data_IF_052402930804
#
_entry.id   IF_052402930804
#
_cell.length_a   1.000
_cell.length_b   1.000
_cell.length_c   1.000
_cell.angle_alpha   90.00
_cell.angle_beta   90.00
_cell.angle_gamma   90.00
#
_symmetry.space_group_name_H-M   'P 1'
#
loop_
_entity.id
_entity.type
_entity.pdbx_description
1 polymer ?
#
# COMPACT_ATOMS: atom_id res chain seq x y z
N UNK A 1 6.48 -8.26 -24.29
CA UNK A 1 5.22 -7.73 -23.78
C UNK A 1 4.71 -6.72 -24.62
N UNK A 2 3.94 -6.05 -25.33
CA UNK A 2 3.42 -5.28 -25.97
C UNK A 2 2.94 -4.02 -25.36
N UNK A 3 3.48 -3.20 -25.77
CA UNK A 3 3.51 -1.66 -24.42
C UNK A 3 2.51 -1.00 -25.25
N UNK A 4 1.60 -1.31 -26.16
CA UNK A 4 0.61 -0.29 -25.87
C UNK A 4 -0.57 -0.93 -25.12
N UNK A 5 -0.57 -2.03 -25.51
CA UNK A 5 -1.37 -3.18 -24.85
C UNK A 5 -1.68 -2.99 -23.18
N UNK A 6 0.02 -2.61 -22.68
CA UNK A 6 0.35 -2.34 -21.31
C UNK A 6 -0.39 -0.87 -20.89
N UNK A 7 0.18 0.04 -21.72
CA UNK A 7 -0.69 1.45 -21.36
C UNK A 7 -2.12 1.48 -21.34
N UNK A 8 -2.45 0.63 -22.36
CA UNK A 8 -3.94 1.14 -22.88
C UNK A 8 -5.03 0.13 -21.25
N UNK A 9 -4.34 -0.92 -20.61
CA UNK A 9 -4.54 -1.78 -19.53
C UNK A 9 -4.42 -0.37 -18.37
N UNK A 10 -3.27 0.23 -18.40
CA UNK A 10 -3.24 1.46 -16.92
C UNK A 10 -3.75 2.05 -16.87
N UNK A 11 -4.21 2.59 -18.51
CA UNK A 11 -4.76 3.86 -18.85
C UNK A 11 -6.64 3.38 -17.90
N UNK A 12 -7.13 2.28 -18.40
CA UNK A 12 -8.20 1.32 -18.00
C UNK A 12 -9.16 0.94 -16.69
N UNK A 13 -7.39 0.89 -15.78
CA UNK A 13 -7.24 0.70 -14.29
C UNK A 13 -7.81 1.81 -13.50
N UNK A 14 -6.97 3.22 -14.51
CA UNK A 14 -7.08 4.48 -14.18
C UNK A 14 -5.96 5.36 -13.46
N UNK A 15 -4.91 5.11 -14.38
CA UNK A 15 -3.83 5.82 -14.15
C UNK A 15 -4.00 6.68 -15.25
N UNK A 16 -3.59 7.75 -15.29
CA UNK A 16 -3.76 8.84 -16.33
C UNK A 16 -1.73 8.23 -17.19
N UNK A 17 -2.71 8.90 -18.93
CA UNK A 17 -1.49 8.09 -19.79
C UNK A 17 -0.27 8.43 -19.74
N UNK A 18 0.33 9.86 -19.52
CA UNK A 18 1.46 9.91 -18.49
C UNK A 18 2.19 8.87 -17.67
N UNK A 19 1.40 8.36 -16.59
CA UNK A 19 2.06 7.65 -15.38
C UNK A 19 1.98 6.31 -16.30
N UNK A 20 1.23 5.73 -16.95
CA UNK A 20 1.36 4.94 -17.54
C UNK A 20 2.50 4.70 -18.15
N UNK A 21 2.91 5.54 -18.86
CA UNK A 21 3.97 5.55 -20.00
C UNK A 21 5.01 5.46 -19.25
N UNK A 22 5.34 6.16 -18.00
CA UNK A 22 6.65 6.48 -17.19
C UNK A 22 6.72 4.91 -16.39
N UNK A 23 5.83 4.63 -15.75
CA UNK A 23 5.83 3.29 -15.28
C UNK A 23 6.45 2.08 -15.98
N UNK A 24 5.38 2.24 -17.03
CA UNK A 24 5.85 0.90 -18.26
C UNK A 24 7.61 0.71 -18.85
N UNK A 25 8.01 2.20 -18.94
CA UNK A 25 9.79 2.41 -18.92
C UNK A 25 10.24 2.11 -17.94
N UNK A 26 9.75 2.30 -17.07
CA UNK A 26 10.46 2.15 -15.54
C UNK A 26 10.51 0.62 -15.75
N UNK A 27 9.59 -0.03 -15.26
CA UNK A 27 9.46 -1.57 -15.49
C UNK A 27 10.44 -2.24 -16.65
N UNK A 28 10.67 -1.55 -17.65
CA UNK A 28 11.80 -1.83 -18.32
C UNK A 28 12.77 -1.94 -18.60
N UNK A 29 13.27 -0.82 -17.87
CA UNK A 29 14.50 -0.15 -17.45
C UNK A 29 14.96 -1.14 -16.25
N UNK A 30 14.39 -1.35 -15.31
CA UNK A 30 14.77 -2.36 -14.37
C UNK A 30 14.78 -3.97 -14.53
N UNK A 31 14.24 -4.17 -15.60
CA UNK A 31 14.21 -5.57 -16.08
C UNK A 31 12.94 -6.36 -14.49
N UNK A 32 11.68 -5.54 -14.58
CA UNK A 32 10.51 -6.08 -13.73
C UNK A 32 9.74 -6.31 -14.08
N UNK A 33 8.13 -6.87 -12.82
CA UNK A 33 7.01 -7.28 -14.05
C UNK A 33 6.42 -5.89 -13.60
N UNK A 34 5.06 -5.34 -14.04
CA UNK A 34 4.98 -4.16 -14.27
C UNK A 34 4.08 -3.85 -12.84
N UNK A 35 3.54 -4.67 -12.17
CA UNK A 35 2.93 -5.20 -10.94
C UNK A 35 3.86 -4.47 -9.75
N UNK A 36 5.60 -4.89 -9.80
CA UNK A 36 6.23 -4.83 -8.90
C UNK A 36 6.59 -3.19 -8.82
N UNK A 37 6.74 -2.47 -10.49
CA UNK A 37 7.26 -1.66 -10.72
C UNK A 37 6.15 -0.58 -10.25
N UNK A 38 4.70 -1.00 -10.19
CA UNK A 38 3.82 -0.43 -9.60
C UNK A 38 3.78 0.19 -8.15
N UNK A 39 4.25 -1.22 -7.04
CA UNK A 39 4.40 -1.36 -6.13
C UNK A 39 5.11 -0.72 -5.71
N UNK A 40 6.69 -0.26 -6.22
CA UNK A 40 7.47 0.57 -5.41
C UNK A 40 7.40 1.86 -5.98
N UNK A 41 6.95 2.54 -6.95
CA UNK A 41 6.48 3.71 -7.30
C UNK A 41 5.33 4.32 -6.59
N UNK A 42 4.32 3.23 -6.08
CA UNK A 42 3.02 4.30 -5.97
C UNK A 42 2.60 3.70 -4.68
N UNK A 43 3.22 2.58 -3.72
CA UNK A 43 2.42 1.35 -2.76
C UNK A 43 3.13 1.43 -1.87
N UNK A 44 4.64 2.55 -1.30
CA UNK A 44 5.32 2.58 -0.15
C UNK A 44 4.64 2.65 0.85
N UNK A 45 3.48 3.37 0.85
CA UNK A 45 2.50 3.70 2.03
C UNK A 45 2.45 2.33 2.32
N UNK A 46 1.82 1.09 1.90
CA UNK A 46 1.30 -0.18 1.85
C UNK A 46 2.69 -1.09 2.61
N UNK A 47 3.44 -0.73 2.44
CA UNK A 47 4.78 -1.66 3.09
C UNK A 47 5.04 -1.24 4.73
N UNK A 48 5.17 0.57 5.02
CA UNK A 48 5.25 0.72 6.39
C UNK A 48 3.69 0.41 7.03
N UNK A 49 3.13 0.47 6.42
CA UNK A 49 1.52 0.29 7.23
C UNK A 49 1.60 -1.71 7.23
N UNK A 50 1.85 -2.31 6.63
CA UNK A 50 2.26 -3.60 6.70
C UNK A 50 3.34 -3.87 8.02
N UNK A 51 4.42 -3.32 7.97
CA UNK A 51 5.20 -3.14 9.25
C UNK A 51 4.38 -2.69 10.40
N UNK A 52 3.76 -1.43 10.21
CA UNK A 52 3.46 -1.19 11.49
C UNK A 52 2.14 -2.07 12.17
N UNK A 53 1.21 -2.82 11.35
CA UNK A 53 0.20 -3.54 11.40
C UNK A 53 0.86 -5.07 12.30
N UNK A 54 2.28 -5.40 11.87
CA UNK A 54 2.87 -6.72 12.41
C UNK A 54 3.13 -6.15 13.84
N UNK A 55 3.79 -4.88 13.78
CA UNK A 55 4.24 -4.36 15.38
C UNK A 55 3.04 -4.55 16.13
N UNK A 56 1.64 -4.16 15.86
CA UNK A 56 0.67 -3.86 16.60
C UNK A 56 0.06 -5.18 16.92
N UNK A 57 -0.02 -6.18 16.29
CA UNK A 57 -0.04 -7.12 16.03
C UNK A 57 0.80 -8.15 17.27
N UNK A 58 1.98 -8.33 16.89
CA UNK A 58 2.96 -8.55 18.15
C UNK A 58 2.64 -7.92 19.47
N UNK A 59 2.43 -7.00 19.53
CA UNK A 59 1.97 -6.47 20.48
C UNK A 59 0.75 -6.66 21.73
N UNK A 60 -0.15 -6.95 20.62
CA UNK A 60 -1.35 -7.30 21.26
C UNK A 60 -1.68 -9.08 21.41
N UNK A 61 -0.97 -9.48 20.55
CA UNK A 61 -0.62 -11.12 21.04
C UNK A 61 0.16 -11.38 22.50
N UNK A 62 1.10 -10.24 22.78
CA UNK A 62 1.73 -10.75 23.72
C UNK A 62 1.25 -10.06 25.17
N UNK A 63 0.06 -8.68 25.22
CA UNK A 63 -0.73 -8.43 25.82
C UNK A 63 -1.58 -9.40 26.42
N UNK A 64 -2.45 -9.87 25.44
CA UNK A 64 -3.26 -10.92 25.40
C UNK A 64 -2.60 -12.23 26.14
N UNK A 65 -1.86 -12.32 26.04
CA UNK A 65 -0.29 -13.52 26.78
C UNK A 65 -0.52 -13.36 27.88
N UNK A 66 -0.10 -12.37 28.69
CA UNK A 66 0.21 -11.83 29.40
C UNK A 66 -0.80 -10.99 30.56
N UNK A 67 -2.26 -11.51 30.24
CA UNK A 67 -3.52 -10.68 30.82
C UNK A 67 -3.14 -9.43 31.09
N UNK A 68 -2.43 -8.10 30.47
CA UNK A 68 -2.09 -6.96 31.18
C UNK A 68 -3.48 -5.92 30.45
N UNK A 69 -3.59 -5.86 31.64
CA UNK A 69 -5.18 -4.40 30.65
C UNK A 69 -4.53 -3.69 30.66
N UNK A 70 -3.33 -2.40 31.23
CA UNK A 70 -3.14 -1.81 31.07
C UNK A 70 -2.38 -1.70 29.57
N UNK A 71 -1.42 -2.05 29.33
CA UNK A 71 -0.81 -2.38 27.81
C UNK A 71 -2.31 -1.99 26.97
N UNK A 72 -3.31 -3.10 27.55
CA UNK A 72 -4.19 -3.01 26.30
C UNK A 72 -4.81 -1.60 25.87
N UNK A 73 -4.87 -0.97 27.04
CA UNK A 73 -5.63 0.60 27.19
C UNK A 73 -4.21 1.72 26.28
N UNK A 74 -3.10 1.30 26.62
CA UNK A 74 -2.59 2.14 25.94
C UNK A 74 -2.06 1.53 24.57
N UNK A 75 -2.35 0.25 24.07
CA UNK A 75 -2.54 -0.21 22.44
C UNK A 75 -3.51 0.22 21.88
N UNK A 76 -4.71 0.61 22.57
CA UNK A 76 -5.88 1.13 22.11
C UNK A 76 -6.01 2.91 22.15
N UNK A 77 -5.13 3.90 22.88
CA UNK A 77 -4.73 5.22 23.03
C UNK A 77 -3.61 5.27 21.87
N UNK A 78 -3.01 4.32 21.41
CA UNK A 78 -2.06 4.53 20.32
C UNK A 78 -2.95 4.31 18.95
N UNK A 79 -3.91 3.82 18.55
CA UNK A 79 -4.49 2.98 17.47
C UNK A 79 -5.76 4.67 17.82
N UNK A 80 -6.53 4.65 18.52
CA UNK A 80 -7.18 5.93 18.54
C UNK A 80 -6.14 7.41 17.73
N UNK A 81 -4.86 7.64 18.55
CA UNK A 81 -4.10 8.49 17.52
C UNK A 81 -3.78 8.42 16.53
N UNK A 82 -3.40 7.36 15.98
CA UNK A 82 -3.28 6.94 14.35
C UNK A 82 -4.57 7.72 13.79
N UNK A 83 -5.86 7.05 14.22
CA UNK A 83 -7.02 7.60 13.51
C UNK A 83 -6.94 8.61 13.66
N UNK A 84 -6.80 9.48 14.47
CA UNK A 84 -6.78 11.30 14.55
C UNK A 84 -5.82 11.32 13.89
N UNK A 85 -4.76 11.42 13.64
CA UNK A 85 -4.08 11.76 12.68
C UNK A 85 -4.23 12.09 11.46
N UNK A 86 -4.78 10.29 10.87
CA UNK A 86 -5.18 10.28 9.68
C UNK A 86 -6.35 10.94 9.09
N UNK A 87 -6.95 11.35 10.25
CA UNK A 87 -8.24 12.71 10.02
C UNK A 87 -7.78 13.82 9.66
N UNK A 88 -6.50 14.53 10.30
CA UNK A 88 -5.77 16.04 10.06
C UNK A 88 -4.91 15.36 8.78
N UNK A 89 -4.17 14.57 8.19
CA UNK A 89 -3.35 13.90 7.54
C UNK A 89 -3.77 13.18 7.12
N UNK A 90 -4.45 13.11 5.76
CA UNK A 90 -5.07 11.80 4.99
C UNK A 90 -4.02 11.40 4.05
N UNK A 91 -3.20 10.69 4.92
CA UNK A 91 -2.30 9.64 3.85
C UNK A 91 -2.91 8.85 3.18
N UNK A 92 -4.19 8.04 3.62
CA UNK A 92 -4.72 6.25 3.27
C UNK A 92 -5.62 7.61 2.10
N UNK A 93 -5.46 8.87 2.16
CA UNK A 93 -6.30 8.77 0.49
C UNK A 93 -5.92 8.00 -0.52
N UNK A 94 -7.15 8.17 -1.75
CA UNK A 94 -7.04 6.81 -2.69
C UNK A 94 -6.36 5.48 -2.49
N UNK A 95 -5.90 5.15 -1.23
CA UNK A 95 -5.40 3.88 -1.04
C UNK A 95 -6.45 2.64 -1.46
N UNK A 96 -7.01 2.74 -1.41
CA UNK A 96 -8.26 1.70 -2.13
C UNK A 96 -8.21 1.32 -3.54
N UNK A 97 -7.82 3.16 -4.46
CA UNK A 97 -7.53 3.37 -5.53
C UNK A 97 -6.26 2.44 -6.12
N UNK A 98 -5.47 2.80 -5.15
CA UNK A 98 -3.79 2.26 -5.30
C UNK A 98 -4.06 0.84 -5.27
N UNK A 99 -4.57 0.27 -4.34
CA UNK A 99 -4.68 -1.24 -4.28
C UNK A 99 -5.52 -1.93 -5.14
N UNK A 100 -7.01 -1.04 -5.90
CA UNK A 100 -7.62 -1.96 -6.86
C UNK A 100 -6.38 -1.93 -8.50
N UNK A 101 -5.74 -1.12 -8.55
CA UNK A 101 -4.76 -1.15 -9.63
C UNK A 101 -4.02 -2.24 -9.64
N UNK A 102 -3.22 -2.15 -8.21
CA UNK A 102 -2.45 -3.35 -7.77
C UNK A 102 -2.79 -4.49 -8.32
N UNK A 103 -3.75 -5.10 -7.51
CA UNK A 103 -4.45 -6.33 -7.50
C UNK A 103 -4.64 -6.50 -9.50
N UNK A 104 -5.03 -5.77 -9.92
CA UNK A 104 -5.70 -5.49 -11.69
C UNK A 104 -3.91 -5.63 -12.39
N UNK A 105 -3.17 -5.67 -12.07
CA UNK A 105 -2.39 -5.35 -12.82
C UNK A 105 -1.46 -7.13 -12.18
N UNK A 106 -1.97 -7.72 -11.75
CA UNK A 106 -1.46 -9.30 -11.24
C UNK A 106 -1.25 -10.19 -12.34
N UNK A 107 -0.25 -10.40 -12.72
CA UNK A 107 -0.57 -11.48 -14.04
C UNK A 107 0.38 -10.72 -15.47
N UNK A 108 0.63 -9.61 -15.20
CA UNK A 108 1.14 -8.63 -16.35
C UNK A 108 2.92 -8.71 -15.58
#
# INVERSE_FOLDING_TARGET
MDTQSSIEKLITLGLTEYKAERLVKFAKEENMSLQKAYYETYCGIFRVDAILLSIFLFFLINILIDEDRDGLFVLLFIILLVIFMEFFYPFHKGYWKRFKIYRGLKGL
#
